data_IF_370727663825
#
_entry.id   IF_370727663825
#
_cell.length_a   1.000
_cell.length_b   1.000
_cell.length_c   1.000
_cell.angle_alpha   90.00
_cell.angle_beta   90.00
_cell.angle_gamma   90.00
#
_symmetry.space_group_name_H-M   'P 1'
#
loop_
_entity.id
_entity.type
_entity.pdbx_description
1 polymer ?
#
# COMPACT_ATOMS: atom_id res chain seq x y z
N UNK A 1 8.52 -9.75 -12.80
CA UNK A 1 8.60 -8.76 -11.42
C UNK A 1 7.83 -7.65 -11.76
N UNK A 2 8.42 -6.67 -12.95
CA UNK A 2 7.48 -5.53 -13.39
C UNK A 2 6.17 -5.61 -13.01
N UNK A 3 5.68 -6.30 -13.75
CA UNK A 3 3.99 -7.17 -13.78
C UNK A 3 3.48 -7.82 -12.67
N UNK A 4 4.27 -7.92 -12.02
CA UNK A 4 3.98 -8.04 -10.70
C UNK A 4 3.95 -6.93 -9.73
N UNK A 5 4.30 -6.12 -9.44
CA UNK A 5 4.95 -5.06 -8.97
C UNK A 5 3.58 -4.05 -9.24
N UNK A 6 3.46 -3.96 -10.77
CA UNK A 6 1.59 -3.26 -11.09
C UNK A 6 0.86 -4.14 -10.54
N UNK A 7 0.71 -4.94 -10.61
CA UNK A 7 -0.46 -5.78 -10.18
C UNK A 7 -0.92 -5.54 -8.43
N UNK A 8 0.59 -5.67 -8.02
CA UNK A 8 0.38 -5.46 -6.55
C UNK A 8 0.23 -3.80 -6.39
N UNK A 9 0.54 -3.03 -6.94
CA UNK A 9 -0.09 -1.15 -6.57
C UNK A 9 -1.25 -1.16 -7.24
N UNK A 10 -1.64 -1.88 -8.45
CA UNK A 10 -3.52 -1.38 -8.72
C UNK A 10 -3.87 -1.86 -7.95
N UNK A 11 -3.71 -3.30 -7.36
CA UNK A 11 -4.63 -3.99 -6.23
C UNK A 11 -4.52 -3.31 -4.92
N UNK A 12 -3.77 -3.15 -4.25
CA UNK A 12 -3.75 -2.12 -3.57
C UNK A 12 -4.40 -0.67 -3.41
N UNK A 13 -4.47 -0.19 -4.24
CA UNK A 13 -5.01 0.94 -4.69
C UNK A 13 -6.82 1.51 -4.81
N UNK A 14 -6.95 -0.54 -5.31
CA UNK A 14 -8.36 -0.40 -5.11
C UNK A 14 -9.14 -0.78 -3.94
N UNK A 15 -8.19 -1.16 -3.05
CA UNK A 15 -8.84 -1.67 -2.15
C UNK A 15 -9.74 -0.39 -1.16
N UNK A 16 -11.19 -1.06 -1.31
CA UNK A 16 -12.34 -0.39 -0.83
C UNK A 16 -12.10 0.09 0.35
N UNK A 17 -12.58 0.63 1.85
CA UNK A 17 -12.94 0.82 3.16
C UNK A 17 -14.27 0.23 3.31
N UNK A 18 -13.95 -0.32 4.90
CA UNK A 18 -15.14 -0.49 5.44
C UNK A 18 -16.03 0.35 6.12
N UNK A 19 -15.45 1.66 6.20
CA UNK A 19 -15.98 2.89 6.55
C UNK A 19 -17.14 3.26 6.29
N UNK A 20 -17.67 3.62 6.60
CA UNK A 20 -19.78 4.14 6.52
C UNK A 20 -19.58 4.63 4.29
N UNK A 21 -18.28 5.28 3.79
CA UNK A 21 -18.19 5.65 2.54
C UNK A 21 -17.61 4.87 1.79
N UNK A 22 -16.46 4.10 2.18
CA UNK A 22 -15.89 2.80 1.92
C UNK A 22 -15.06 2.97 0.61
N UNK A 23 -14.51 4.42 0.87
CA UNK A 23 -13.70 4.56 -0.90
C UNK A 23 -12.36 3.68 -0.96
N UNK A 24 -11.98 3.68 -2.07
CA UNK A 24 -11.18 2.92 -2.78
C UNK A 24 -9.78 4.15 -2.32
N UNK A 25 -8.36 3.06 -1.46
CA UNK A 25 -7.11 3.69 -1.08
C UNK A 25 -6.60 5.07 -2.69
N UNK A 26 -6.79 4.88 -3.81
CA UNK A 26 -7.26 5.94 -4.39
C UNK A 26 -7.17 7.57 -4.08
N UNK A 27 -8.94 7.15 -3.48
CA UNK A 27 -9.86 8.31 -3.54
C UNK A 27 -9.26 8.98 -1.86
N UNK A 28 -8.96 8.32 -1.25
CA UNK A 28 -8.12 8.82 0.00
C UNK A 28 -7.10 9.92 -0.06
N UNK A 29 -5.99 9.05 -1.12
CA UNK A 29 -4.57 9.75 -1.58
C UNK A 29 -5.10 10.68 -2.02
N UNK A 30 -6.31 10.98 -3.27
CA UNK A 30 -6.52 12.35 -3.41
C UNK A 30 -7.20 13.12 -2.58
N UNK A 31 -8.09 12.46 -1.48
CA UNK A 31 -8.60 13.39 -0.31
C UNK A 31 -7.26 14.39 0.59
N UNK A 32 -6.59 13.33 0.78
CA UNK A 32 -5.43 13.40 1.51
C UNK A 32 -4.74 14.93 0.99
N UNK A 33 -4.41 14.60 -0.19
CA UNK A 33 -3.78 15.68 -1.14
C UNK A 33 -4.57 17.12 -0.94
N UNK A 34 -6.37 16.86 -1.20
CA UNK A 34 -7.06 18.22 -1.57
C UNK A 34 -6.65 18.73 0.34
N UNK A 35 -7.30 18.14 0.99
CA UNK A 35 -6.95 18.47 2.24
C UNK A 35 -5.48 19.17 2.77
N UNK A 36 -4.30 18.81 2.56
CA UNK A 36 -3.50 19.67 2.42
C UNK A 36 -3.36 20.60 2.30
N UNK A 37 -3.48 20.93 0.54
CA UNK A 37 -3.46 22.30 -0.19
C UNK A 37 -4.22 22.86 0.39
N UNK A 38 -5.76 23.05 0.78
CA UNK A 38 -6.97 24.01 0.94
C UNK A 38 -6.80 24.22 2.67
N UNK A 39 -6.32 23.29 3.69
CA UNK A 39 -6.37 23.71 5.14
C UNK A 39 -5.15 24.14 5.52
N UNK A 40 -4.06 24.19 4.46
CA UNK A 40 -2.63 24.87 4.96
C UNK A 40 -2.56 25.77 6.28
N UNK A 41 -3.86 26.91 6.04
CA UNK A 41 -3.71 28.17 7.30
C UNK A 41 -4.91 27.54 7.88
N UNK A 42 -5.17 26.19 8.53
CA UNK A 42 -5.26 25.38 9.37
C UNK A 42 -5.26 24.43 9.78
N UNK A 43 -3.77 24.58 10.31
CA UNK A 43 -2.76 23.24 10.98
C UNK A 43 -3.38 22.76 12.07
N UNK A 44 -3.92 22.02 12.51
CA UNK A 44 -4.16 20.75 13.19
C UNK A 44 -3.43 19.86 13.18
N UNK A 45 -3.37 18.80 14.39
CA UNK A 45 -2.95 17.61 14.57
C UNK A 45 -2.92 16.51 13.32
N UNK A 46 -4.60 16.40 13.01
CA UNK A 46 -5.16 15.63 11.97
C UNK A 46 -4.52 16.31 10.67
N UNK A 47 -4.79 17.38 10.49
CA UNK A 47 -3.92 18.31 9.40
C UNK A 47 -2.48 17.80 8.96
N UNK A 48 -2.00 17.40 10.22
CA UNK A 48 -0.29 17.07 10.09
C UNK A 48 -0.19 15.91 9.87
N UNK A 49 -1.18 14.65 10.71
CA UNK A 49 -1.49 13.17 10.32
C UNK A 49 -1.31 13.20 8.62
N UNK A 50 -2.92 13.80 8.56
CA UNK A 50 -3.31 14.07 6.84
C UNK A 50 -2.35 13.78 5.75
N UNK A 51 -1.35 15.48 6.18
CA UNK A 51 -0.45 15.52 5.46
C UNK A 51 1.07 14.39 5.38
N UNK A 52 0.87 13.64 6.77
CA UNK A 52 1.85 12.92 6.80
C UNK A 52 1.76 11.47 5.91
N UNK A 53 0.60 11.08 6.13
CA UNK A 53 0.16 10.08 4.73
C UNK A 53 0.27 10.82 3.70
N UNK A 54 -0.34 12.21 3.32
CA UNK A 54 -0.30 12.70 1.79
C UNK A 54 0.93 12.07 1.37
N UNK A 55 2.17 12.57 1.90
CA UNK A 55 3.47 12.95 0.74
C UNK A 55 4.16 11.15 0.90
N UNK A 56 4.00 10.39 2.46
CA UNK A 56 4.61 9.22 2.80
C UNK A 56 4.07 8.11 1.89
N UNK A 57 3.01 7.74 1.77
CA UNK A 57 2.26 7.08 1.07
C UNK A 57 2.21 6.84 -0.70
N UNK A 58 2.26 8.15 -1.15
CA UNK A 58 3.23 7.70 -2.86
C UNK A 58 4.88 7.85 -2.71
N UNK A 59 5.10 8.01 -2.14
CA UNK A 59 6.84 7.98 -1.45
C UNK A 59 7.14 6.46 -1.41
N UNK A 60 6.44 5.80 -0.80
CA UNK A 60 6.32 4.47 -0.35
C UNK A 60 5.99 3.73 -1.94
N UNK A 61 4.66 4.04 -2.37
CA UNK A 61 4.13 3.44 -3.56
C UNK A 61 5.45 3.46 -4.58
N UNK A 62 5.85 5.10 -5.09
CA UNK A 62 7.51 4.97 -5.64
C UNK A 62 8.19 3.96 -5.45
N UNK A 63 8.96 4.01 -4.35
CA UNK A 63 10.19 3.60 -3.45
C UNK A 63 9.90 1.67 -4.34
N UNK A 64 8.51 1.23 -3.50
CA UNK A 64 7.93 0.13 -3.75
C UNK A 64 8.03 -0.45 -5.42
N UNK A 65 7.76 0.36 -6.11
CA UNK A 65 7.47 0.33 -7.71
C UNK A 65 8.93 0.23 -8.31
N UNK A 66 9.81 0.92 -8.04
CA UNK A 66 11.49 1.18 -8.71
C UNK A 66 12.53 0.44 -8.18
N UNK A 67 12.14 -0.22 -6.68
CA UNK A 67 13.00 -0.89 -6.33
C UNK A 67 13.77 -1.99 -7.32
N UNK A 68 15.11 -2.26 -7.57
CA UNK A 68 15.70 -2.91 -7.88
C UNK A 68 15.67 -4.29 -7.23
N UNK A 69 15.78 -5.50 -8.00
CA UNK A 69 16.19 -6.97 -7.73
C UNK A 69 17.37 -6.62 -6.75
N UNK A 70 17.46 -7.75 -5.45
CA UNK A 70 18.17 -8.52 -4.62
C UNK A 70 19.13 -7.35 -3.88
N UNK A 71 19.66 -6.22 -3.96
CA UNK A 71 19.78 -5.03 -3.83
C UNK A 71 19.48 -4.78 -2.53
N UNK A 72 18.17 -4.74 -2.09
CA UNK A 72 17.07 -3.87 -1.54
C UNK A 72 15.92 -4.49 -0.79
N UNK A 73 16.28 -5.79 -0.71
CA UNK A 73 15.19 -7.06 -0.33
C UNK A 73 14.64 -6.69 1.22
N UNK A 74 15.44 -6.18 1.88
CA UNK A 74 14.99 -5.83 3.00
C UNK A 74 14.26 -4.19 3.24
N UNK A 75 14.28 -3.49 2.13
CA UNK A 75 13.38 -2.64 1.77
C UNK A 75 12.21 -2.65 0.86
N UNK A 76 12.07 -3.94 0.38
CA UNK A 76 11.02 -4.42 0.04
C UNK A 76 10.07 -5.16 0.52
N UNK A 77 10.27 -5.37 2.03
CA UNK A 77 9.43 -5.90 2.80
C UNK A 77 8.92 -4.99 3.77
N UNK A 78 9.83 -3.72 4.24
CA UNK A 78 9.57 -3.01 4.81
C UNK A 78 8.56 -1.96 4.16
N UNK A 79 8.85 -2.13 2.51
CA UNK A 79 7.68 -1.03 1.89
C UNK A 79 6.61 -1.52 1.71
N UNK A 80 6.75 -3.09 2.17
CA UNK A 80 5.12 -4.67 1.79
C UNK A 80 4.49 -3.73 3.39
N UNK A 81 5.50 -4.00 4.64
CA UNK A 81 4.64 -3.99 6.18
C UNK A 81 4.01 -2.21 6.16
N UNK A 82 4.95 -1.74 5.74
CA UNK A 82 4.26 0.00 5.75
C UNK A 82 3.26 0.08 4.88
N UNK A 83 3.01 -0.21 3.56
CA UNK A 83 1.40 -0.58 2.96
C UNK A 83 0.61 -1.34 3.69
N UNK A 84 0.45 -2.61 3.93
CA UNK A 84 -0.08 -3.55 4.82
C UNK A 84 -0.80 -2.64 5.77
N UNK A 85 0.32 -1.91 6.92
CA UNK A 85 -0.63 -1.19 7.99
C UNK A 85 -0.89 0.52 7.41
N UNK A 86 -1.22 0.67 6.61
CA UNK A 86 -1.61 1.86 6.04
C UNK A 86 -2.94 1.14 5.16
N UNK A 87 -3.39 0.36 4.77
CA UNK A 87 -4.15 -0.34 3.79
C UNK A 87 -5.34 -0.28 5.31
N UNK A 88 -4.81 -1.09 6.48
CA UNK A 88 -5.38 -0.92 7.75
C UNK A 88 -5.96 -0.20 8.48
N UNK A 89 -5.59 1.08 8.23
CA UNK A 89 -5.18 2.03 8.59
C UNK A 89 -6.74 2.96 7.96
N UNK A 90 -6.66 3.20 6.49
CA UNK A 90 -7.14 4.02 5.70
C UNK A 90 -8.39 3.50 5.56
N UNK A 91 -8.45 1.81 5.67
CA UNK A 91 -10.05 1.23 5.24
C UNK A 91 -10.81 1.25 6.47
N UNK A 92 -10.10 1.27 7.67
CA UNK A 92 -10.93 1.30 9.12
C UNK A 92 -10.75 -0.81 9.38
N UNK A 93 -10.16 -1.05 8.76
CA UNK A 93 -10.36 -2.84 8.96
C UNK A 93 -9.37 -2.69 10.32
N UNK A 94 -8.61 -2.00 11.03
CA UNK A 94 -8.63 -2.21 12.53
C UNK A 94 -9.46 -1.80 13.80
N UNK A 95 -10.66 -1.42 13.12
CA UNK A 95 -11.98 -1.14 13.88
C UNK A 95 -13.03 -2.42 13.57
N UNK A 96 -13.05 -3.66 14.90
CA UNK A 96 -13.89 -4.71 14.34
C UNK A 96 -14.95 -4.29 14.38
N UNK A 97 -15.98 -2.96 14.79
CA UNK A 97 -17.00 -2.70 14.38
C UNK A 97 -17.51 -2.74 13.18
N UNK A 98 -16.06 -2.17 11.98
CA UNK A 98 -16.80 -1.78 10.76
C UNK A 98 -17.04 -3.70 10.05
N UNK A 99 -16.76 -4.74 10.72
CA UNK A 99 -16.56 -5.82 10.16
C UNK A 99 -17.53 -6.38 9.45
N UNK A 100 -18.79 -5.95 9.82
CA UNK A 100 -20.05 -6.42 9.39
C UNK A 100 -20.40 -6.06 8.01
N UNK A 101 -19.27 -4.72 7.81
CA UNK A 101 -19.31 -3.88 6.39
C UNK A 101 -18.24 -4.51 5.40
N UNK A 102 -17.81 -5.97 6.06
CA UNK A 102 -16.68 -6.70 4.96
C UNK A 102 -17.51 -7.12 3.44
N UNK A 103 -17.13 -6.09 2.50
CA UNK A 103 -17.74 -6.57 1.32
C UNK A 103 -16.32 -6.76 0.12
N UNK A 104 -16.93 -8.21 -0.91
CA UNK A 104 -16.28 -8.36 -1.60
C UNK A 104 -15.23 -7.25 -2.49
N UNK A 105 -15.69 -5.78 -2.26
CA UNK A 105 -14.64 -5.11 -2.71
C UNK A 105 -13.31 -4.48 -2.09
N UNK A 106 -13.72 -5.17 -0.93
CA UNK A 106 -12.62 -5.16 0.14
C UNK A 106 -10.96 -6.42 0.02
N UNK A 107 -12.27 -7.59 0.00
CA UNK A 107 -11.26 -8.85 0.37
C UNK A 107 -10.72 -9.07 -0.94
N UNK A 108 -11.44 -8.73 -2.43
CA UNK A 108 -10.53 -9.76 -2.94
C UNK A 108 -9.46 -8.54 -3.64
N UNK A 109 -9.69 -7.51 -4.00
CA UNK A 109 -8.24 -6.44 -3.94
C UNK A 109 -7.06 -6.39 -3.04
N UNK A 110 -7.62 -7.03 -1.33
CA UNK A 110 -6.52 -6.84 -0.81
C UNK A 110 -5.75 -8.20 -0.25
N UNK A 111 -6.65 -9.04 -0.83
CA UNK A 111 -5.76 -10.40 -1.01
C UNK A 111 -4.64 -10.66 -2.31
N UNK A 112 -5.51 -10.31 -3.45
CA UNK A 112 -4.60 -9.75 -4.65
C UNK A 112 -3.25 -9.10 -4.37
N UNK A 113 -3.32 -8.05 -3.24
CA UNK A 113 -2.49 -7.47 -2.66
C UNK A 113 -1.16 -7.95 -2.31
N UNK A 114 -1.87 -9.25 -0.75
CA UNK A 114 -1.01 -9.73 -0.05
C UNK A 114 -0.08 -10.62 -1.27
N UNK A 115 -0.85 -11.24 -1.94
CA UNK A 115 -0.49 -13.08 -2.53
C UNK A 115 0.82 -12.33 -3.70
N UNK A 116 0.11 -11.36 -4.57
CA UNK A 116 0.97 -10.56 -5.46
C UNK A 116 2.38 -10.15 -4.84
N UNK A 117 2.25 -9.55 -3.59
CA UNK A 117 3.31 -8.94 -2.65
C UNK A 117 4.55 -9.63 -2.39
N UNK A 118 3.91 -10.95 -1.65
CA UNK A 118 4.62 -12.50 -1.19
C UNK A 118 5.30 -12.77 -1.61
N UNK A 119 4.89 -13.39 -3.22
CA UNK A 119 5.31 -14.01 -4.48
C UNK A 119 6.73 -13.03 -4.73
N UNK A 120 6.34 -11.48 -4.46
CA UNK A 120 7.63 -10.98 -5.33
C UNK A 120 8.73 -10.59 -3.96
N UNK A 121 8.44 -11.05 -2.90
CA UNK A 121 9.37 -11.13 -1.77
C UNK A 121 10.06 -12.73 -2.16
N UNK A 122 8.71 -13.39 -2.05
CA UNK A 122 9.78 -14.98 -2.16
C UNK A 122 10.85 -15.01 -3.42
N UNK A 123 10.29 -14.31 -4.38
CA UNK A 123 11.18 -14.56 -5.57
C UNK A 123 12.53 -13.54 -5.93
N UNK A 124 12.73 -12.42 -4.88
CA UNK A 124 13.60 -11.23 -4.87
C UNK A 124 14.67 -11.77 -3.60
N UNK A 125 14.35 -13.33 -2.88
CA UNK A 125 15.11 -13.64 -1.82
C UNK A 125 15.70 -14.89 -2.72
N UNK A 126 14.99 -15.50 -3.80
CA UNK A 126 15.76 -16.71 -4.46
C UNK A 126 16.92 -16.49 -5.13
N UNK A 127 17.61 -17.31 -4.12
CA UNK A 127 19.25 -17.19 -4.90
C UNK A 127 19.23 -17.69 -6.24
N UNK A 128 20.03 -17.33 -6.98
CA UNK A 128 20.31 -17.70 -8.75
C UNK A 128 21.04 -19.45 -8.19
N UNK A 129 20.56 -20.30 -8.96
CA UNK A 129 21.47 -21.61 -8.59
C UNK A 129 22.86 -21.08 -10.08
N UNK A 130 23.79 -21.49 -8.76
CA UNK A 130 25.69 -21.20 -9.21
C UNK A 130 25.32 -21.31 -10.47
N UNK A 131 25.51 -20.68 -11.62
CA UNK A 131 25.86 -20.82 -13.17
C UNK A 131 27.14 -21.15 -13.09
N UNK A 132 27.36 -22.74 -12.75
CA UNK A 132 28.25 -23.62 -13.33
C UNK A 132 29.63 -22.63 -14.32
N UNK A 133 30.64 -22.02 -14.40
CA UNK A 133 31.53 -21.37 -15.04
C UNK A 133 32.12 -22.76 -15.28
N UNK A 134 31.33 -23.15 -16.62
CA UNK A 134 32.38 -23.83 -18.02
C UNK A 134 33.55 -23.45 -18.38
#
# INVERSE_FOLDING_TARGET
MKTLKTISLISFLFICGLQEVGYPIFIYLFLLMANFFLNFNYADMDFWIGGLLAFSLPGTLIIYFFLKNKRDRFLLIFCFIALVTVALFLTGANNYANYERMSFWFVAPSTIFIISSIILIINNFKKKPLQKKN
#
